data_IF_409452281503
#
_entry.id   IF_409452281503
#
_cell.length_a   1.000
_cell.length_b   1.000
_cell.length_c   1.000
_cell.angle_alpha   90.00
_cell.angle_beta   90.00
_cell.angle_gamma   90.00
#
_symmetry.space_group_name_H-M   'P 1'
#
loop_
_entity.id
_entity.type
_entity.pdbx_description
1 polymer ?
#
# COMPACT_ATOMS: atom_id res chain seq x y z
N UNK A 1 17.61 -31.39 -0.24
CA UNK A 1 16.76 -30.83 -1.48
C UNK A 1 16.70 -29.05 -0.44
N UNK A 2 16.95 -28.62 0.61
CA UNK A 2 17.35 -27.48 0.88
C UNK A 2 18.62 -26.58 1.07
N UNK A 3 19.89 -27.33 0.84
CA UNK A 3 21.13 -26.72 0.97
C UNK A 3 21.84 -26.19 -0.37
N UNK A 4 21.07 -26.45 -1.29
CA UNK A 4 21.19 -25.64 -2.87
C UNK A 4 21.25 -24.19 -2.69
N UNK A 5 19.92 -23.69 -2.08
CA UNK A 5 19.21 -22.39 -2.23
C UNK A 5 20.41 -21.67 -0.83
N UNK A 6 20.91 -22.42 -0.17
CA UNK A 6 21.61 -21.26 0.40
C UNK A 6 23.01 -20.88 0.53
N UNK A 7 23.63 -21.46 -0.68
CA UNK A 7 25.17 -21.43 -1.53
C UNK A 7 24.72 -20.31 -2.57
N UNK A 8 23.97 -20.10 -2.75
CA UNK A 8 23.59 -18.65 -3.88
C UNK A 8 23.45 -17.19 -3.18
N UNK A 9 23.36 -17.60 -1.58
CA UNK A 9 23.53 -16.44 -0.90
C UNK A 9 24.67 -15.98 0.02
N UNK A 10 25.45 -16.65 -0.05
CA UNK A 10 26.99 -16.78 0.55
C UNK A 10 28.04 -16.67 0.16
N UNK A 11 28.63 -15.58 0.73
CA UNK A 11 30.34 -15.13 -0.45
C UNK A 11 30.56 -14.70 -1.75
N UNK A 12 31.14 -13.85 -2.27
CA UNK A 12 31.92 -13.26 -1.96
C UNK A 12 31.77 -11.93 -2.83
N UNK A 13 32.46 -10.54 -2.80
CA UNK A 13 33.83 -10.22 -2.56
C UNK A 13 33.78 -8.72 -1.73
N UNK A 14 34.62 -8.18 -1.31
CA UNK A 14 34.69 -7.10 -0.19
C UNK A 14 35.97 -6.43 -0.86
N UNK A 15 35.80 -5.28 -1.44
CA UNK A 15 36.71 -4.43 -2.47
C UNK A 15 37.66 -4.02 -1.33
N UNK A 16 38.93 -3.96 -1.49
CA UNK A 16 39.76 -3.45 0.12
C UNK A 16 39.47 -2.32 -0.46
N UNK A 17 39.26 -1.57 0.64
CA UNK A 17 39.23 0.40 0.70
C UNK A 17 38.18 1.00 1.01
N UNK A 18 36.95 0.26 1.15
CA UNK A 18 35.65 0.54 1.21
C UNK A 18 35.24 -0.23 2.31
N UNK A 19 33.84 0.34 3.19
CA UNK A 19 32.62 -0.83 3.91
C UNK A 19 31.83 -1.09 3.01
N UNK A 20 31.91 -1.23 2.19
CA UNK A 20 30.28 -1.30 1.37
C UNK A 20 30.17 -3.09 0.88
N UNK A 21 29.19 -3.45 1.22
CA UNK A 21 28.65 -4.66 1.08
C UNK A 21 27.38 -4.87 0.08
N UNK A 22 27.84 -5.61 -1.07
CA UNK A 22 26.95 -5.24 -2.56
C UNK A 22 25.92 -7.08 -2.21
N UNK A 23 24.78 -6.20 -1.67
CA UNK A 23 23.92 -7.03 -2.00
C UNK A 23 22.78 -6.80 -3.16
N UNK A 24 21.64 -6.90 -3.05
CA UNK A 24 20.64 -6.80 -4.42
C UNK A 24 20.35 -5.16 -4.41
N UNK A 25 21.16 -4.33 -3.87
CA UNK A 25 20.59 -2.96 -3.65
C UNK A 25 21.16 -2.11 -5.31
N UNK A 26 22.25 -2.55 -6.01
CA UNK A 26 22.46 -1.89 -6.96
C UNK A 26 21.69 -1.76 -8.62
N UNK A 27 21.05 -2.75 -8.82
CA UNK A 27 20.11 -3.84 -9.41
C UNK A 27 18.49 -2.47 -9.61
N UNK A 28 18.28 -2.38 -8.41
CA UNK A 28 16.94 -1.72 -8.60
C UNK A 28 16.82 -0.22 -8.44
N UNK A 29 17.87 0.39 -8.66
CA UNK A 29 18.62 1.93 -8.90
C UNK A 29 18.43 1.96 -10.63
N UNK A 30 18.80 0.84 -11.27
CA UNK A 30 18.46 0.94 -12.70
C UNK A 30 18.06 0.54 -13.49
N UNK A 31 16.84 0.19 -12.63
CA UNK A 31 15.03 -0.10 -13.43
C UNK A 31 14.35 0.96 -13.08
N UNK A 32 13.85 1.60 -13.57
CA UNK A 32 11.96 2.18 -13.24
C UNK A 32 11.66 1.40 -13.21
N UNK A 33 10.61 1.15 -12.21
CA UNK A 33 9.41 0.62 -12.20
C UNK A 33 10.04 -0.84 -11.59
N UNK A 34 11.13 -1.38 -10.98
CA UNK A 34 11.42 -2.50 -10.47
C UNK A 34 10.87 -2.34 -8.93
N UNK A 35 11.17 -1.20 -8.50
CA UNK A 35 10.60 -0.92 -6.73
C UNK A 35 9.65 -1.05 -6.73
N UNK A 36 8.67 -0.54 -7.83
CA UNK A 36 6.88 -0.84 -7.74
C UNK A 36 6.98 -2.01 -7.56
N UNK A 37 7.27 -3.19 -8.52
CA UNK A 37 6.97 -4.41 -8.11
C UNK A 37 7.69 -5.20 -6.96
N UNK A 38 8.72 -5.07 -6.67
CA UNK A 38 9.04 -5.86 -5.15
C UNK A 38 8.42 -5.00 -4.56
N UNK A 39 7.67 -3.79 -3.75
CA UNK A 39 7.05 -3.29 -2.75
C UNK A 39 5.41 -3.91 -3.06
N UNK A 40 5.01 -3.83 -4.58
CA UNK A 40 3.68 -4.29 -4.29
C UNK A 40 3.55 -6.16 -4.36
N UNK A 41 5.23 -7.03 -4.34
CA UNK A 41 4.80 -8.67 -3.93
C UNK A 41 5.10 -8.82 -2.32
N UNK A 42 5.55 -7.83 -1.83
CA UNK A 42 5.64 -7.69 -0.30
C UNK A 42 4.74 -7.30 -0.09
N UNK A 43 3.66 -6.64 -0.32
CA UNK A 43 2.59 -5.47 0.44
C UNK A 43 1.43 -6.83 0.27
N UNK A 44 1.54 -7.55 -1.25
CA UNK A 44 0.22 -8.53 -1.62
C UNK A 44 0.65 -10.00 -1.12
N UNK A 45 2.03 -10.06 -0.67
CA UNK A 45 2.03 -11.38 -0.06
C UNK A 45 1.97 -11.27 1.62
N UNK A 46 2.37 -10.27 2.57
CA UNK A 46 1.80 -10.23 3.58
C UNK A 46 0.29 -10.18 3.94
N UNK A 47 -0.54 -9.51 3.28
CA UNK A 47 -2.10 -9.15 3.19
C UNK A 47 -2.38 -10.83 3.34
N UNK A 48 -1.67 -10.99 1.98
CA UNK A 48 -2.59 -12.81 1.69
C UNK A 48 -2.11 -13.72 3.04
N UNK A 49 -1.19 -13.69 3.20
CA UNK A 49 -0.75 -14.78 4.65
C UNK A 49 -1.47 -14.29 5.64
N UNK A 50 -1.55 -13.15 5.97
CA UNK A 50 -2.16 -12.55 7.02
C UNK A 50 -4.01 -13.01 6.69
N UNK A 51 -4.51 -12.70 6.03
CA UNK A 51 -5.94 -13.01 5.66
C UNK A 51 -6.23 -14.55 5.82
N UNK A 52 -4.62 -15.84 5.37
CA UNK A 52 -5.11 -17.31 5.69
C UNK A 52 -4.81 -17.42 7.14
N UNK A 53 -4.19 -17.08 7.76
CA UNK A 53 -4.53 -16.69 9.30
C UNK A 53 -5.23 -16.24 10.60
N UNK A 54 -6.62 -15.57 9.25
CA UNK A 54 -8.28 -15.95 10.17
C UNK A 54 -7.98 -14.59 10.95
N UNK A 55 -7.34 -13.74 11.21
CA UNK A 55 -7.64 -12.43 11.73
C UNK A 55 -9.07 -11.55 11.35
N UNK A 56 -9.19 -10.92 11.78
CA UNK A 56 -10.66 -10.38 12.27
C UNK A 56 -10.87 -9.38 11.52
N UNK A 57 -12.14 -9.61 10.17
CA UNK A 57 -12.75 -8.94 9.71
C UNK A 57 -12.58 -7.12 9.48
N UNK A 58 -12.19 -6.48 11.20
CA UNK A 58 -12.19 -4.98 10.93
C UNK A 58 -10.40 -4.84 10.39
N UNK A 59 -9.70 -5.71 11.20
CA UNK A 59 -8.12 -5.54 10.27
C UNK A 59 -8.23 -5.70 9.22
N UNK A 60 -8.84 -6.34 8.55
CA UNK A 60 -8.55 -6.73 6.99
C UNK A 60 -9.25 -5.20 6.44
N UNK A 61 -10.59 -4.74 6.53
CA UNK A 61 -10.83 -3.94 5.87
C UNK A 61 -10.40 -2.59 6.65
N UNK A 62 -9.55 -2.72 7.78
CA UNK A 62 -8.53 -1.04 7.82
C UNK A 62 -7.29 -1.02 7.16
N UNK A 63 -6.93 -2.34 6.81
CA UNK A 63 -5.18 -2.90 6.27
C UNK A 63 -5.51 -2.42 4.64
N UNK A 64 -6.80 -2.77 4.28
CA UNK A 64 -6.88 -2.54 2.96
C UNK A 64 -7.37 -1.17 2.52
N UNK A 65 -8.07 -0.32 3.32
CA UNK A 65 -8.43 0.41 2.85
C UNK A 65 -7.01 1.87 3.51
N UNK A 66 -6.46 1.14 4.49
CA UNK A 66 -4.78 1.87 4.05
C UNK A 66 -3.77 2.05 2.41
N UNK A 67 -4.42 0.07 1.73
CA UNK A 67 -3.51 0.04 0.44
C UNK A 67 -4.11 0.87 -0.33
N UNK A 68 -5.63 0.87 -0.44
CA UNK A 68 -6.12 1.61 -1.28
C UNK A 68 -6.22 3.57 -1.40
N UNK A 69 -6.09 3.75 0.05
CA UNK A 69 -5.37 5.85 0.29
C UNK A 69 -3.85 5.89 -0.46
N UNK A 70 -3.28 4.40 0.17
CA UNK A 70 -1.82 4.42 -0.40
C UNK A 70 -1.63 4.20 -2.38
N UNK A 71 -2.85 3.81 -2.88
CA UNK A 71 -2.48 3.88 -4.03
C UNK A 71 -3.18 4.90 -4.98
N UNK A 72 -4.27 5.51 -4.22
CA UNK A 72 -4.94 6.75 -4.66
C UNK A 72 -3.49 7.72 -4.71
N UNK A 73 -2.95 8.15 -3.67
CA UNK A 73 -1.81 9.02 -3.36
C UNK A 73 -0.74 8.90 -4.36
N UNK A 74 0.02 7.00 -4.00
CA UNK A 74 0.90 7.14 -5.30
C UNK A 74 0.55 7.07 -6.83
N UNK A 75 -0.99 6.96 -7.06
CA UNK A 75 -1.19 7.44 -8.61
C UNK A 75 -1.07 8.94 -8.96
N UNK A 76 -0.32 9.95 -8.67
CA UNK A 76 0.01 11.07 -8.11
C UNK A 76 1.50 11.21 -8.72
N UNK A 77 1.64 11.47 -10.40
CA UNK A 77 2.84 11.05 -10.77
C UNK A 77 3.88 12.57 -10.21
N UNK A 78 3.84 13.34 -9.50
CA UNK A 78 4.29 14.31 -9.06
C UNK A 78 5.23 14.37 -8.33
N UNK A 79 5.50 13.39 -7.49
CA UNK A 79 5.87 13.53 -6.37
C UNK A 79 6.97 12.16 -6.50
N UNK A 80 8.45 12.59 -6.59
CA UNK A 80 9.94 11.37 -6.70
C UNK A 80 9.87 11.01 -5.09
N UNK A 81 8.99 10.66 -4.22
CA UNK A 81 8.88 10.27 -2.96
C UNK A 81 8.12 9.29 -2.94
N UNK A 82 7.47 8.43 -4.17
CA UNK A 82 6.46 7.57 -3.82
C UNK A 82 6.60 6.46 -3.10
N UNK A 83 8.13 6.07 -3.46
CA UNK A 83 8.85 4.40 -2.97
C UNK A 83 8.50 5.00 -0.97
N UNK A 84 8.75 6.35 -0.52
CA UNK A 84 8.80 6.25 0.65
C UNK A 84 7.56 6.23 0.97
N UNK A 85 6.44 6.57 0.32
CA UNK A 85 5.20 6.95 0.72
C UNK A 85 4.44 5.42 0.56
N UNK A 86 4.90 4.59 -0.26
CA UNK A 86 4.59 2.98 -0.29
C UNK A 86 5.07 1.96 0.57
N UNK A 87 6.51 2.57 1.12
CA UNK A 87 7.04 2.10 2.88
C UNK A 87 6.40 2.26 3.84
N UNK A 88 5.80 3.26 4.01
CA UNK A 88 5.35 3.90 5.08
C UNK A 88 3.63 3.34 5.12
N UNK A 89 2.88 3.08 3.89
CA UNK A 89 1.83 2.63 3.83
C UNK A 89 1.94 0.63 4.56
N UNK A 90 2.72 0.52 4.02
CA UNK A 90 3.25 -1.26 4.51
C UNK A 90 3.62 -1.40 6.15
N UNK A 91 4.58 -0.24 6.11
CA UNK A 91 4.95 -0.56 7.67
C UNK A 91 3.30 0.31 8.84
N UNK A 92 2.46 0.76 8.19
CA UNK A 92 1.69 0.92 9.05
C UNK A 92 0.30 -0.07 9.22
N UNK A 93 0.71 -1.03 8.12
CA UNK A 93 -0.21 -2.48 7.79
C UNK A 93 0.79 -3.59 9.05
N UNK A 94 1.47 -3.15 9.50
CA UNK A 94 2.68 -4.52 9.68
C UNK A 94 2.21 -3.80 11.18
N UNK A 95 2.30 -2.72 11.54
CA UNK A 95 2.19 -1.93 12.75
C UNK A 95 0.45 -2.47 13.72
N UNK A 96 -0.52 -2.39 12.43
CA UNK A 96 -1.41 -2.49 12.95
C UNK A 96 -1.78 -4.16 13.41
N UNK A 97 -1.14 -5.00 12.61
CA UNK A 97 -1.02 -6.57 12.77
C UNK A 97 -0.42 -6.74 14.01
N UNK A 98 0.43 -6.31 14.48
CA UNK A 98 1.03 -5.85 15.61
C UNK A 98 0.63 -5.98 16.61
N UNK A 99 0.10 -4.64 16.57
CA UNK A 99 -1.16 -4.30 17.69
C UNK A 99 -2.52 -5.48 18.27
N UNK A 100 -2.87 -5.96 16.60
CA UNK A 100 -4.15 -6.82 17.11
C UNK A 100 -3.52 -7.44 17.75
N UNK A 101 -2.39 -8.68 17.49
CA UNK A 101 -1.73 -9.80 17.97
C UNK A 101 -1.77 -9.13 19.77
N UNK A 102 -0.94 -8.27 20.03
CA UNK A 102 -0.40 -7.83 21.17
C UNK A 102 -1.04 -7.42 22.03
N UNK A 103 -2.23 -6.19 21.81
CA UNK A 103 -2.57 -5.77 22.27
C UNK A 103 -4.09 -5.85 22.30
N UNK A 104 -4.81 -6.79 21.45
CA UNK A 104 -6.15 -7.68 20.88
C UNK A 104 -6.75 -6.38 20.39
N UNK A 105 -6.60 -5.28 19.71
CA UNK A 105 -7.01 -4.52 19.31
C UNK A 105 -7.54 -4.96 17.95
N UNK A 106 -8.66 -3.97 17.51
CA UNK A 106 -9.34 -3.96 15.91
C UNK A 106 -9.89 -5.15 15.93
N UNK A 107 -10.21 -6.21 16.93
CA UNK A 107 -10.90 -7.31 16.78
C UNK A 107 -12.25 -6.79 16.58
N UNK A 108 -12.88 -8.03 15.96
CA UNK A 108 -14.55 -8.37 15.43
C UNK A 108 -14.97 -8.15 13.95
N UNK A 109 -16.22 -7.68 13.31
CA UNK A 109 -16.64 -7.78 12.68
C UNK A 109 -16.60 -6.12 11.71
N UNK A 110 -15.85 -6.42 10.43
CA UNK A 110 -15.67 -4.73 9.64
C UNK A 110 -17.22 -4.41 9.04
N UNK A 111 -18.00 -5.27 9.06
CA UNK A 111 -19.27 -4.79 8.19
C UNK A 111 -19.61 -3.11 8.70
N UNK A 112 -19.69 -2.94 9.71
CA UNK A 112 -19.92 -1.33 10.11
C UNK A 112 -19.06 -0.75 9.38
N UNK A 113 -18.14 -0.74 9.66
CA UNK A 113 -16.76 -0.20 8.72
C UNK A 113 -17.35 -0.40 7.66
N UNK A 114 -17.25 -0.81 6.99
CA UNK A 114 -17.42 -0.69 5.14
C UNK A 114 -18.84 -0.53 5.13
N UNK A 115 -19.99 -0.35 5.76
CA UNK A 115 -20.93 0.30 5.79
C UNK A 115 -21.17 1.77 5.64
N UNK A 116 -20.00 2.38 6.31
CA UNK A 116 -19.58 3.63 7.06
C UNK A 116 -19.04 3.98 5.57
N UNK A 117 -17.58 2.93 5.01
CA UNK A 117 -16.41 3.73 4.15
C UNK A 117 -18.30 3.80 2.84
N UNK A 118 -18.47 2.66 2.42
CA UNK A 118 -19.38 3.03 1.66
C UNK A 118 -20.42 4.40 1.24
N UNK A 119 -21.27 4.31 2.67
CA UNK A 119 -21.81 5.86 2.59
C UNK A 119 -21.12 6.68 2.56
N UNK A 120 -20.36 7.02 2.68
CA UNK A 120 -19.05 8.19 2.74
C UNK A 120 -18.48 8.15 1.64
N UNK A 121 -18.41 7.20 0.66
CA UNK A 121 -18.16 7.03 -0.82
C UNK A 121 -19.22 7.44 -0.89
N UNK A 122 -20.50 7.16 -1.38
CA UNK A 122 -21.86 7.38 -2.21
C UNK A 122 -21.89 8.91 -1.78
N UNK A 123 -21.75 9.46 -0.92
CA UNK A 123 -22.37 10.78 -0.88
C UNK A 123 -21.06 11.68 -1.50
N UNK A 124 -20.36 11.27 -1.26
CA UNK A 124 -18.73 12.09 -2.19
C UNK A 124 -19.39 12.03 -3.48
N UNK A 125 -19.92 10.87 -3.94
CA UNK A 125 -20.26 10.29 -5.45
C UNK A 125 -21.31 11.84 -5.73
N UNK A 126 -22.61 11.85 -4.85
CA UNK A 126 -23.39 12.51 -4.69
C UNK A 126 -22.61 13.92 -5.34
N UNK A 127 -22.20 14.66 -3.99
CA UNK A 127 -22.01 15.85 -4.31
C UNK A 127 -20.99 15.99 -5.50
N UNK A 128 -19.90 15.68 -5.88
CA UNK A 128 -19.52 15.52 -7.03
C UNK A 128 -20.06 15.61 -8.52
N UNK A 129 -21.36 14.63 -8.36
CA UNK A 129 -22.28 14.90 -9.47
C UNK A 129 -22.78 15.92 -9.53
N UNK A 130 -23.43 16.97 -8.00
CA UNK A 130 -24.13 17.82 -7.80
C UNK A 130 -23.11 19.04 -8.56
N UNK A 131 -21.88 19.09 -7.97
CA UNK A 131 -20.98 20.15 -8.55
C UNK A 131 -20.51 19.87 -10.15
N UNK A 132 -20.66 18.77 -10.53
CA UNK A 132 -20.72 18.78 -12.53
C UNK A 132 -22.16 19.36 -12.77
N UNK A 133 -23.05 18.68 -12.45
CA UNK A 133 -23.99 19.46 -12.70
C UNK A 133 -24.39 20.79 -12.64
N UNK A 134 -23.91 21.74 -11.98
CA UNK A 134 -24.15 23.28 -11.44
C UNK A 134 -23.22 23.58 -12.04
N UNK A 135 -22.23 23.17 -12.97
CA UNK A 135 -20.70 23.62 -13.53
C UNK A 135 -21.62 23.46 -14.77
N UNK A 136 -21.80 22.46 -15.02
CA UNK A 136 -22.47 22.57 -16.59
C UNK A 136 -23.73 23.93 -16.94
N UNK A 137 -24.65 23.93 -15.95
CA UNK A 137 -25.52 24.87 -16.10
C UNK A 137 -25.27 26.02 -16.10
N UNK A 138 -23.97 26.75 -15.45
CA UNK A 138 -23.02 27.66 -15.37
C UNK A 138 -22.52 28.20 -16.60
N UNK A 139 -22.09 26.55 -17.44
CA UNK A 139 -21.54 27.24 -18.59
C UNK A 139 -22.26 27.06 -19.41
N UNK A 140 -23.48 26.50 -19.28
CA UNK A 140 -24.29 26.73 -20.61
C UNK A 140 -25.07 27.94 -20.60
N UNK A 141 -25.54 28.79 -19.32
CA UNK A 141 -25.61 30.12 -19.30
C UNK A 141 -24.68 31.65 -19.26
N UNK A 142 -23.53 30.87 -19.94
CA UNK A 142 -22.21 31.63 -20.16
C UNK A 142 -22.41 31.65 -21.18
N UNK A 143 -23.00 30.84 -22.15
CA UNK A 143 -22.15 30.39 -23.62
C UNK A 143 -23.90 30.44 -24.49
N UNK A 144 -24.96 30.55 -23.90
CA UNK A 144 -26.44 30.83 -24.83
C UNK A 144 -27.28 31.88 -23.41
#
# INVERSE_FOLDING_TARGET
>A
MVEGLARLLDTKFKIPGTNFRFGIDPVIGLVPGLGDLIAFLLSSGLIISIARRGVSGKLLVLMSLNAFLDAIIGSIPILGSIIDFFYKANTRNVKMLRRYYEEGKYQGSGKGLVIVIVFVFLVLLLILIFIIWKLLEWLYQLVF
#
